data_IF_130897027220
#
_entry.id   IF_130897027220
#
_cell.length_a   1.000
_cell.length_b   1.000
_cell.length_c   1.000
_cell.angle_alpha   90.00
_cell.angle_beta   90.00
_cell.angle_gamma   90.00
#
_symmetry.space_group_name_H-M   'P 1'
#
loop_
_entity.id
_entity.type
_entity.pdbx_description
1 polymer ?
#
# COMPACT_ATOMS: atom_id res chain seq x y z
N UNK A 1 13.44 -25.38 -12.63
CA UNK A 1 13.82 -24.02 -13.00
C UNK A 1 12.66 -23.29 -13.13
N UNK A 2 11.51 -22.65 -12.38
CA UNK A 2 10.52 -22.12 -12.64
C UNK A 2 10.67 -20.35 -12.25
N UNK A 3 10.54 -19.89 -13.29
CA UNK A 3 10.25 -18.63 -13.35
C UNK A 3 9.06 -17.75 -12.79
N UNK A 4 9.32 -17.36 -11.47
CA UNK A 4 7.79 -16.61 -11.45
C UNK A 4 7.70 -15.80 -12.46
N UNK A 5 6.17 -15.57 -12.85
CA UNK A 5 5.45 -14.75 -13.89
C UNK A 5 5.36 -13.80 -13.34
N UNK A 6 6.65 -12.49 -13.31
CA UNK A 6 6.30 -11.20 -13.11
C UNK A 6 4.69 -10.73 -14.23
N UNK A 7 3.55 -11.03 -13.62
CA UNK A 7 2.41 -10.79 -13.62
C UNK A 7 2.43 -8.90 -13.33
N UNK A 8 2.44 -8.20 -14.51
CA UNK A 8 2.77 -6.70 -15.04
C UNK A 8 1.69 -6.40 -14.23
N UNK A 9 0.97 -6.82 -13.36
CA UNK A 9 -0.51 -5.89 -12.87
C UNK A 9 0.40 -4.59 -12.18
N UNK A 10 -0.06 -3.51 -13.10
CA UNK A 10 0.92 -2.11 -12.59
C UNK A 10 0.46 -1.83 -11.58
N UNK A 11 1.88 -1.43 -10.91
CA UNK A 11 1.06 -1.38 -9.21
C UNK A 11 0.69 -0.29 -8.76
N UNK A 12 -0.66 -0.91 -9.13
CA UNK A 12 -1.56 0.28 -8.34
C UNK A 12 -1.04 1.24 -7.47
N UNK A 13 -0.83 2.63 -7.04
CA UNK A 13 -0.21 3.34 -6.99
C UNK A 13 -0.08 2.66 -4.78
N UNK A 14 -1.45 2.57 -4.76
CA UNK A 14 -1.25 1.89 -3.17
C UNK A 14 -0.34 0.83 -2.86
N UNK A 15 0.59 0.26 -3.74
CA UNK A 15 1.64 -0.49 -3.47
C UNK A 15 2.58 -0.26 -3.93
N UNK A 16 2.79 1.20 -4.12
CA UNK A 16 4.01 1.32 -4.53
C UNK A 16 4.64 1.80 -3.11
N UNK A 17 6.30 2.15 -2.81
CA UNK A 17 7.33 2.17 -1.67
C UNK A 17 6.78 3.62 -0.64
N UNK A 18 6.64 4.24 -1.59
CA UNK A 18 6.44 5.60 -1.38
C UNK A 18 5.03 5.98 -0.72
N UNK A 19 3.84 4.95 -1.21
CA UNK A 19 2.47 5.06 -0.81
C UNK A 19 2.19 4.55 0.51
N UNK A 20 3.15 3.34 0.95
CA UNK A 20 3.54 2.43 1.95
C UNK A 20 4.41 3.56 2.73
N UNK A 21 4.68 4.39 2.90
CA UNK A 21 5.28 5.07 3.76
C UNK A 21 4.51 6.28 4.52
N UNK A 22 4.13 7.18 3.14
CA UNK A 22 2.96 7.87 3.61
C UNK A 22 2.11 7.11 4.04
N UNK A 23 1.50 6.13 4.41
CA UNK A 23 0.47 5.24 4.85
C UNK A 23 0.65 5.20 6.52
N UNK A 24 2.23 4.80 6.79
CA UNK A 24 2.52 4.41 7.89
C UNK A 24 2.93 5.92 8.89
N UNK A 25 3.04 6.87 7.90
CA UNK A 25 3.01 8.15 8.63
C UNK A 25 1.81 8.49 9.16
N UNK A 26 0.51 8.69 8.58
CA UNK A 26 -0.76 8.96 8.35
C UNK A 26 -1.39 7.53 9.94
N UNK A 27 -0.80 6.53 9.36
CA UNK A 27 -1.22 5.22 10.61
C UNK A 27 -0.22 5.76 12.14
N UNK A 28 0.60 6.01 12.16
CA UNK A 28 0.91 6.98 12.93
C UNK A 28 0.75 8.16 13.86
N UNK A 29 -0.29 8.70 13.38
CA UNK A 29 -0.83 9.76 13.39
C UNK A 29 -2.23 9.56 13.95
N UNK A 30 -2.57 9.19 12.93
CA UNK A 30 -4.15 9.00 13.27
C UNK A 30 -4.78 7.44 13.95
N UNK A 31 -3.69 7.00 13.42
CA UNK A 31 -4.22 4.92 13.82
C UNK A 31 -4.43 4.43 12.77
N UNK A 32 -4.15 2.82 12.80
CA UNK A 32 -4.12 2.58 11.81
C UNK A 32 -5.23 2.20 10.66
N UNK A 33 -6.29 2.08 11.90
CA UNK A 33 -7.63 1.88 11.32
C UNK A 33 -8.58 3.09 10.36
N UNK A 34 -7.99 4.15 11.49
CA UNK A 34 -8.38 5.39 10.37
C UNK A 34 -7.71 5.78 9.48
N UNK A 35 -6.06 4.89 9.15
CA UNK A 35 -5.93 5.46 7.82
C UNK A 35 -6.22 4.67 6.81
N UNK A 36 -6.55 3.42 7.18
CA UNK A 36 -7.23 2.29 6.44
C UNK A 36 -8.82 2.84 5.65
N UNK A 37 -9.30 3.38 6.19
CA UNK A 37 -10.26 4.32 5.24
C UNK A 37 -9.91 5.37 4.87
N UNK A 38 -9.49 6.06 5.54
CA UNK A 38 -8.83 7.42 4.44
C UNK A 38 -7.96 7.20 2.87
N UNK A 39 -7.30 6.07 3.11
CA UNK A 39 -6.73 5.53 2.33
C UNK A 39 -7.45 4.84 1.15
N UNK A 40 -8.58 4.43 2.00
CA UNK A 40 -9.78 2.95 1.33
C UNK A 40 -9.16 2.17 0.96
N UNK A 41 -9.04 1.42 2.12
CA UNK A 41 -8.03 -0.15 2.23
C UNK A 41 -9.10 -1.06 2.87
N UNK A 42 -9.77 -1.59 2.21
CA UNK A 42 -10.87 -2.79 2.52
C UNK A 42 -11.37 -3.82 1.68
#
# INVERSE_FOLDING_TARGET
MTKPVSASKKPRKQHSPEFRNEALKLAERIGVAAAARELNLY
#
